data_IF_861225778793
#
_entry.id   IF_861225778793
#
_cell.length_a   1.000
_cell.length_b   1.000
_cell.length_c   1.000
_cell.angle_alpha   90.00
_cell.angle_beta   90.00
_cell.angle_gamma   90.00
#
_symmetry.space_group_name_H-M   'P 1'
#
loop_
_entity.id
_entity.type
_entity.pdbx_description
1 polymer ?
#
# COMPACT_ATOMS: atom_id res chain seq x y z
N UNK A 1 -8.02 32.77 9.50
CA UNK A 1 -9.20 32.07 9.73
C UNK A 1 -9.24 30.86 9.36
N UNK A 2 -8.85 29.95 10.35
CA UNK A 2 -8.73 28.47 9.60
C UNK A 2 -10.08 28.28 9.05
N UNK A 3 -10.03 28.10 7.84
CA UNK A 3 -10.91 27.29 7.16
C UNK A 3 -11.15 26.20 7.50
N UNK A 4 -12.93 26.18 8.59
CA UNK A 4 -12.90 24.74 9.43
C UNK A 4 -14.01 24.49 8.05
N UNK A 5 -13.54 23.28 7.68
CA UNK A 5 -14.06 22.03 6.58
C UNK A 5 -15.26 21.43 7.36
N UNK A 6 -16.16 22.12 7.36
CA UNK A 6 -17.64 22.11 8.41
C UNK A 6 -18.33 20.89 7.09
N UNK A 7 -18.47 20.36 6.20
CA UNK A 7 -18.69 19.58 5.73
C UNK A 7 -18.24 18.65 4.20
N UNK A 8 -18.83 17.53 3.82
CA UNK A 8 -18.68 16.52 3.10
C UNK A 8 -19.02 17.34 1.53
N UNK A 9 -20.06 18.07 1.52
CA UNK A 9 -20.27 18.67 0.49
C UNK A 9 -18.94 20.01 0.31
N UNK A 10 -18.40 20.82 1.03
CA UNK A 10 -17.48 21.72 0.56
C UNK A 10 -16.42 20.95 0.51
N UNK A 11 -15.60 20.03 0.94
CA UNK A 11 -14.71 19.08 0.44
C UNK A 11 -14.76 18.80 -0.63
N UNK A 12 -15.93 18.38 -1.65
CA UNK A 12 -16.59 17.70 -3.18
C UNK A 12 -16.34 18.96 -3.59
N UNK A 13 -17.23 19.51 -3.55
CA UNK A 13 -16.49 20.92 -4.54
C UNK A 13 -15.46 21.68 -4.83
N UNK A 14 -14.70 21.58 -3.56
CA UNK A 14 -13.01 22.00 -3.75
C UNK A 14 -12.01 20.98 -4.70
N UNK A 15 -12.54 19.60 -4.15
CA UNK A 15 -11.49 18.86 -5.36
C UNK A 15 -12.34 19.12 -6.65
N UNK A 16 -13.59 19.13 -7.12
CA UNK A 16 -14.03 19.64 -8.40
C UNK A 16 -13.71 21.24 -9.00
N UNK A 17 -13.10 22.04 -8.19
CA UNK A 17 -12.87 23.13 -8.30
C UNK A 17 -12.27 23.73 -9.15
N UNK A 18 -10.88 22.70 -9.84
CA UNK A 18 -9.86 22.60 -10.78
C UNK A 18 -8.92 23.25 -9.96
N UNK A 19 -7.77 24.25 -10.59
CA UNK A 19 -6.62 24.97 -9.26
C UNK A 19 -7.18 25.66 -8.47
N UNK A 20 -7.98 26.53 -8.51
CA UNK A 20 -8.64 27.13 -7.44
C UNK A 20 -9.16 26.64 -6.12
N UNK A 21 -9.72 25.64 -6.60
CA UNK A 21 -10.27 24.39 -5.78
C UNK A 21 -9.01 23.71 -4.99
N UNK A 22 -7.84 23.15 -5.32
CA UNK A 22 -7.22 22.52 -5.25
C UNK A 22 -6.09 23.10 -3.97
N UNK A 23 -6.23 24.59 -5.01
CA UNK A 23 -5.28 25.86 -3.73
C UNK A 23 -6.03 26.22 -2.35
N UNK A 24 -7.64 26.07 -2.26
CA UNK A 24 -8.11 25.89 -1.18
C UNK A 24 -7.83 24.66 -0.24
N UNK A 25 -8.10 23.60 -0.75
CA UNK A 25 -7.41 21.88 -0.08
C UNK A 25 -6.14 22.54 0.75
N UNK A 26 -5.01 22.67 -0.18
CA UNK A 26 -3.46 23.09 0.41
C UNK A 26 -3.62 23.90 1.24
N UNK A 27 -4.22 25.04 0.99
CA UNK A 27 -4.13 26.29 2.19
C UNK A 27 -4.72 25.78 3.63
N UNK A 28 -5.61 24.43 3.80
CA UNK A 28 -5.64 23.80 5.05
C UNK A 28 -5.95 21.82 4.84
N UNK A 29 -4.66 21.57 4.46
CA UNK A 29 -3.94 20.66 4.18
C UNK A 29 -3.57 20.00 6.05
N UNK A 30 -4.58 20.07 6.98
CA UNK A 30 -3.83 20.00 8.01
C UNK A 30 -4.36 18.57 8.79
N UNK A 31 -5.24 18.07 8.18
CA UNK A 31 -6.81 16.26 8.11
C UNK A 31 -6.26 15.74 7.26
N UNK A 32 -5.89 13.82 7.45
CA UNK A 32 -6.55 12.97 6.44
C UNK A 32 -7.10 13.45 5.45
N UNK A 33 -8.65 13.64 5.67
CA UNK A 33 -9.55 13.85 4.70
C UNK A 33 -9.30 14.99 3.96
N UNK A 34 -8.91 16.18 4.12
CA UNK A 34 -8.21 16.88 3.04
C UNK A 34 -6.85 16.71 2.35
N UNK A 35 -5.81 16.18 2.92
CA UNK A 35 -4.73 15.38 2.11
C UNK A 35 -5.07 14.43 1.43
N UNK A 36 -6.00 13.38 1.79
CA UNK A 36 -6.59 12.68 0.99
C UNK A 36 -7.49 13.33 -0.17
N UNK A 37 -8.21 14.18 -0.37
CA UNK A 37 -8.77 14.86 -0.98
C UNK A 37 -7.87 15.33 -2.66
N UNK A 38 -6.93 15.39 -1.78
CA UNK A 38 -5.98 16.36 -2.65
C UNK A 38 -5.68 15.06 -3.85
N UNK A 39 -6.03 14.25 -3.68
CA UNK A 39 -5.43 12.72 -4.51
C UNK A 39 -6.80 12.65 -5.25
N UNK A 40 -7.72 13.52 -5.51
CA UNK A 40 -8.77 13.59 -6.64
C UNK A 40 -9.19 14.54 -7.08
N UNK A 41 -8.20 15.95 -6.17
CA UNK A 41 -8.11 17.16 -6.91
C UNK A 41 -7.11 17.58 -8.15
N UNK A 42 -7.26 18.57 -9.29
CA UNK A 42 -6.52 18.54 -10.94
C UNK A 42 -5.73 19.48 -10.98
N UNK A 43 -5.84 20.25 -9.89
CA UNK A 43 -4.66 21.41 -10.12
C UNK A 43 -3.03 20.74 -10.00
N UNK A 44 -2.11 21.98 -10.07
CA UNK A 44 -0.85 21.46 -10.38
C UNK A 44 -0.06 21.25 -9.16
N UNK A 45 -0.41 21.68 -8.22
CA UNK A 45 0.49 22.08 -7.39
C UNK A 45 0.48 21.31 -5.77
N UNK A 46 -0.54 20.49 -6.17
CA UNK A 46 -1.03 18.85 -5.02
C UNK A 46 -0.05 18.15 -5.05
N UNK A 47 0.45 17.66 -6.53
CA UNK A 47 1.48 16.52 -6.53
C UNK A 47 3.28 16.96 -5.91
N UNK A 48 3.38 18.19 -5.88
CA UNK A 48 4.00 18.80 -5.15
C UNK A 48 4.23 18.69 -3.51
N UNK A 49 3.72 18.86 -3.09
CA UNK A 49 3.04 18.98 -1.43
C UNK A 49 2.64 17.79 -1.03
N UNK A 50 1.93 17.09 -2.15
CA UNK A 50 2.18 15.57 -1.40
C UNK A 50 3.21 14.89 -1.42
N UNK A 51 4.58 15.36 -2.27
CA UNK A 51 5.40 14.28 -2.31
C UNK A 51 6.62 14.93 -1.00
N UNK A 52 6.40 16.66 -0.67
CA UNK A 52 7.26 16.79 0.07
C UNK A 52 6.42 16.61 1.42
N UNK A 53 5.22 16.33 1.68
CA UNK A 53 4.60 15.73 2.91
C UNK A 53 4.98 14.39 3.67
N UNK A 54 5.21 13.41 2.25
CA UNK A 54 5.85 12.28 2.65
C UNK A 54 7.27 12.43 2.83
N UNK A 55 8.11 13.11 2.47
CA UNK A 55 9.18 13.86 2.57
C UNK A 55 9.53 13.89 4.01
N UNK A 56 8.54 14.52 4.67
CA UNK A 56 8.96 15.04 5.84
C UNK A 56 8.74 14.31 7.11
N UNK A 57 9.82 13.15 7.26
CA UNK A 57 9.80 12.93 8.53
C UNK A 57 9.21 13.16 9.98
N UNK A 58 8.96 14.80 9.78
CA UNK A 58 8.97 14.56 11.43
C UNK A 58 6.81 15.83 11.06
N UNK A 59 6.30 15.26 9.88
CA UNK A 59 4.99 15.40 9.89
C UNK A 59 3.79 14.14 10.52
N UNK A 60 3.07 14.51 10.96
CA UNK A 60 2.09 13.37 11.52
C UNK A 60 2.40 12.03 10.67
N UNK A 61 2.65 10.78 10.81
CA UNK A 61 2.48 9.83 9.87
C UNK A 61 1.15 9.02 9.69
N UNK A 62 -0.43 9.76 10.00
CA UNK A 62 -1.08 10.03 9.56
C UNK A 62 -1.36 10.70 8.40
N UNK A 63 -0.75 11.85 8.34
CA UNK A 63 -0.99 12.62 6.65
C UNK A 63 0.07 12.43 5.48
N UNK A 64 1.33 11.92 6.18
CA UNK A 64 1.84 11.43 5.13
C UNK A 64 1.05 9.58 4.73
N UNK A 65 0.73 8.56 5.39
CA UNK A 65 -0.37 7.59 4.81
C UNK A 65 -1.20 8.04 3.60
N UNK A 66 -2.36 9.46 3.98
CA UNK A 66 -3.26 9.69 3.07
C UNK A 66 -2.27 10.55 1.99
N UNK A 67 -0.90 10.77 2.03
CA UNK A 67 -0.09 11.34 1.33
C UNK A 67 0.48 10.45 0.06
N UNK A 68 0.81 9.30 0.59
CA UNK A 68 1.29 8.31 -0.54
C UNK A 68 -0.08 7.44 -1.28
N UNK A 69 -1.49 8.00 -0.52
CA UNK A 69 -2.23 7.01 -1.67
C UNK A 69 -2.93 8.62 -2.49
N UNK A 70 -2.78 9.51 -2.09
CA UNK A 70 -3.29 10.25 -2.74
C UNK A 70 -2.15 10.82 -4.18
N UNK A 71 -0.65 10.47 -3.53
CA UNK A 71 -0.20 10.20 -4.66
C UNK A 71 -0.13 9.13 -5.96
N UNK A 72 -0.58 8.20 -5.16
CA UNK A 72 -0.81 6.64 -5.97
C UNK A 72 -1.93 6.76 -7.16
N UNK A 73 -2.65 8.05 -6.64
CA UNK A 73 -3.77 8.09 -7.66
C UNK A 73 -3.84 9.08 -8.45
N UNK A 74 -3.36 10.41 -8.15
CA UNK A 74 -2.99 10.93 -8.77
C UNK A 74 -1.74 11.02 -9.89
N UNK A 75 -0.08 9.95 -9.23
CA UNK A 75 1.07 10.00 -10.67
C UNK A 75 0.90 8.80 -10.95
N UNK A 76 0.13 7.47 -10.42
CA UNK A 76 0.53 6.20 -10.97
C UNK A 76 1.60 6.03 -10.74
N UNK A 77 2.51 5.43 -11.49
CA UNK A 77 3.70 5.29 -11.88
C UNK A 77 4.74 6.35 -11.57
N UNK A 78 4.59 7.13 -11.65
CA UNK A 78 5.32 8.30 -11.25
C UNK A 78 5.55 8.58 -9.51
N UNK A 79 4.91 8.25 -9.02
CA UNK A 79 5.23 7.87 -7.77
C UNK A 79 5.83 6.64 -6.87
N UNK A 80 6.55 5.51 -7.61
CA UNK A 80 6.69 4.21 -7.29
C UNK A 80 8.05 4.50 -6.91
N UNK A 81 9.01 5.39 -7.10
CA UNK A 81 10.15 5.43 -6.31
C UNK A 81 10.04 5.53 -5.23
N UNK A 82 9.27 7.14 -4.60
CA UNK A 82 8.95 7.58 -3.78
C UNK A 82 8.19 6.58 -2.57
N UNK A 83 7.01 5.75 -3.06
CA UNK A 83 6.13 5.09 -2.59
C UNK A 83 7.56 3.80 -2.35
N UNK A 84 8.31 3.67 -2.90
CA UNK A 84 9.59 2.52 -2.62
C UNK A 84 10.39 2.77 -1.43
N UNK A 85 10.66 4.09 -1.70
CA UNK A 85 11.42 4.59 -0.36
C UNK A 85 10.88 5.07 1.17
N UNK A 86 9.29 5.09 1.13
CA UNK A 86 8.01 4.69 2.30
C UNK A 86 8.36 3.31 2.98
N UNK A 87 8.59 2.57 1.77
CA UNK A 87 8.61 1.03 2.44
C UNK A 87 9.51 0.59 3.63
N UNK A 88 10.88 1.54 3.67
CA UNK A 88 12.02 1.90 5.11
C UNK A 88 11.39 3.06 6.31
N UNK A 89 10.07 3.00 6.08
CA UNK A 89 9.82 4.73 7.23
C UNK A 89 9.62 4.10 8.26
N UNK A 90 9.82 4.94 9.48
CA UNK A 90 9.96 4.34 10.82
C UNK A 90 8.96 4.03 11.23
N UNK A 91 7.71 4.94 10.92
CA UNK A 91 6.21 5.06 11.30
C UNK A 91 5.55 3.33 10.50
N UNK A 92 5.60 2.93 11.02
CA UNK A 92 4.53 0.99 10.59
C UNK A 92 3.58 1.30 9.99
N UNK A 93 2.75 1.91 10.40
CA UNK A 93 1.62 2.67 9.30
C UNK A 93 2.18 3.07 8.01
N UNK A 94 3.05 4.26 8.34
CA UNK A 94 3.18 4.51 6.77
C UNK A 94 4.24 3.47 5.58
N UNK A 95 4.65 2.32 6.61
CA UNK A 95 5.55 1.59 5.34
C UNK A 95 4.16 0.43 4.64
N UNK A 96 3.17 0.50 5.87
CA UNK A 96 2.03 -0.41 5.25
C UNK A 96 0.98 0.30 4.13
N UNK A 97 1.09 1.67 4.00
CA UNK A 97 0.47 2.43 3.47
C UNK A 97 1.33 2.35 2.26
N UNK A 98 2.63 2.07 2.18
CA UNK A 98 3.80 2.59 1.20
C UNK A 98 3.16 1.09 -0.29
N UNK A 99 3.27 -0.31 0.98
CA UNK A 99 3.19 -1.16 -0.12
C UNK A 99 1.84 -1.15 -0.33
N UNK A 100 0.50 -0.81 -0.02
CA UNK A 100 -0.63 -0.63 -0.24
C UNK A 100 -0.78 0.22 -1.56
N UNK A 101 -0.24 1.10 -1.79
CA UNK A 101 0.04 2.28 -2.55
C UNK A 101 0.72 1.71 -3.87
N UNK A 102 2.15 1.11 -3.46
CA UNK A 102 2.28 -0.08 -4.66
C UNK A 102 1.26 -0.94 -5.45
N UNK A 103 0.92 -1.70 -4.34
CA UNK A 103 -0.17 -2.43 -5.02
C UNK A 103 -1.21 -1.93 -6.02
N UNK A 104 -1.84 -0.83 -5.76
CA UNK A 104 -2.37 0.14 -6.38
C UNK A 104 -2.16 0.63 -7.83
N UNK A 105 -0.84 1.13 -8.01
CA UNK A 105 -0.14 1.47 -8.32
C UNK A 105 0.51 0.35 -9.68
N UNK A 106 0.57 -0.69 -9.29
CA UNK A 106 0.75 -1.78 -10.43
C UNK A 106 2.22 -1.79 -11.24
N UNK A 107 2.84 -0.66 -10.51
CA UNK A 107 4.84 -0.69 -11.49
C UNK A 107 5.47 -1.26 -10.93
N UNK A 108 6.55 -1.98 -11.81
CA UNK A 108 7.38 -3.22 -11.19
C UNK A 108 9.15 -2.71 -10.17
N UNK A 109 8.97 -1.16 -10.82
CA UNK A 109 9.80 -0.85 -9.84
C UNK A 109 10.32 -1.34 -8.31
N UNK A 110 9.60 -1.39 -7.59
CA UNK A 110 9.83 -1.71 -6.51
C UNK A 110 9.88 -2.93 -5.72
N UNK A 111 9.71 -4.17 -7.28
CA UNK A 111 10.14 -5.72 -6.84
C UNK A 111 11.20 -5.84 -6.06
N UNK A 112 12.13 -5.01 -5.78
CA UNK A 112 13.36 -5.77 -5.37
C UNK A 112 12.82 -5.22 -3.35
N UNK A 113 12.50 -4.26 -3.33
CA UNK A 113 12.35 -3.24 -2.34
C UNK A 113 10.82 -4.14 -1.74
N UNK A 114 10.23 -4.50 -2.22
CA UNK A 114 8.91 -5.63 -1.77
C UNK A 114 9.49 -6.81 -1.20
N UNK A 115 9.99 -7.08 -2.19
CA UNK A 115 10.43 -8.96 -2.04
C UNK A 115 11.58 -9.08 -0.54
N UNK A 116 12.57 -7.90 -0.62
CA UNK A 116 13.53 -7.42 1.08
C UNK A 116 12.61 -7.32 1.86
N UNK A 117 11.56 -6.67 1.93
CA UNK A 117 10.66 -6.19 2.96
C UNK A 117 10.06 -7.75 3.21
N UNK A 118 9.46 -8.34 2.62
CA UNK A 118 8.56 -9.46 3.02
C UNK A 118 9.79 -10.66 3.50
N UNK A 119 11.06 -11.18 3.16
CA UNK A 119 12.08 -11.94 3.50
C UNK A 119 12.16 -11.30 4.79
N UNK A 120 12.65 -9.94 5.22
CA UNK A 120 12.70 -9.23 6.40
C UNK A 120 11.41 -9.96 7.56
N UNK A 121 10.55 -9.47 6.97
CA UNK A 121 8.91 -9.47 8.12
C UNK A 121 8.54 -11.11 8.24
N UNK A 122 9.13 -11.99 7.45
CA UNK A 122 8.71 -13.56 7.45
C UNK A 122 9.70 -14.12 8.58
N UNK A 123 11.15 -13.40 8.24
CA UNK A 123 12.32 -13.94 9.44
C UNK A 123 12.64 -13.11 10.32
N UNK A 124 11.67 -12.12 10.65
CA UNK A 124 11.73 -11.43 12.04
C UNK A 124 10.90 -12.26 13.20
N UNK A 125 11.76 -12.77 14.12
CA UNK A 125 10.83 -13.37 15.47
C UNK A 125 9.55 -12.84 16.16
N UNK A 126 10.04 -11.45 15.60
CA UNK A 126 9.00 -10.53 16.36
C UNK A 126 7.62 -10.64 16.03
N UNK A 127 7.72 -10.85 15.21
CA UNK A 127 6.22 -10.69 13.75
C UNK A 127 5.05 -11.36 14.55
N UNK A 128 4.78 -11.60 15.66
CA UNK A 128 3.93 -12.19 16.32
C UNK A 128 3.46 -11.18 17.32
N UNK A 129 4.44 -10.32 17.95
CA UNK A 129 4.23 -9.44 18.38
C UNK A 129 3.91 -7.75 17.84
N UNK A 130 3.73 -8.07 16.22
CA UNK A 130 3.49 -6.97 15.58
C UNK A 130 1.79 -6.72 15.53
N UNK A 131 1.40 -5.38 15.65
CA UNK A 131 -0.35 -5.26 15.51
C UNK A 131 -0.95 -5.97 14.17
N UNK A 132 -2.01 -6.39 14.78
CA UNK A 132 -2.83 -7.48 14.14
C UNK A 132 -2.61 -6.93 12.24
N UNK A 133 -2.97 -5.05 11.97
CA UNK A 133 -2.72 -4.74 10.75
C UNK A 133 -1.46 -4.92 9.90
N UNK A 134 -0.36 -5.08 11.08
CA UNK A 134 1.20 -5.53 10.43
C UNK A 134 1.34 -6.70 9.60
N UNK A 135 0.20 -7.60 10.99
CA UNK A 135 0.94 -9.08 10.30
C UNK A 135 0.29 -9.77 9.04
N UNK A 136 -0.16 -8.48 8.76
CA UNK A 136 -1.14 -8.87 6.92
C UNK A 136 -0.57 -8.56 6.21
N UNK A 137 0.69 -7.86 6.48
CA UNK A 137 1.82 -7.28 4.85
C UNK A 137 2.62 -8.32 4.21
N UNK A 138 2.45 -9.49 4.60
CA UNK A 138 2.48 -10.53 3.70
C UNK A 138 1.48 -10.62 1.92
N UNK A 139 0.30 -10.65 2.66
CA UNK A 139 -0.81 -10.87 1.85
C UNK A 139 -0.76 -9.65 0.63
N UNK A 140 -0.45 -7.99 0.75
CA UNK A 140 -0.31 -7.27 -0.30
C UNK A 140 0.98 -7.39 -0.72
N UNK A 141 2.56 -7.92 -0.16
CA UNK A 141 3.64 -8.05 -0.72
C UNK A 141 3.16 -9.39 -1.39
N UNK A 142 3.14 -11.03 -1.17
CA UNK A 142 2.90 -11.43 -1.99
C UNK A 142 2.38 -11.14 -3.64
N UNK A 143 0.79 -10.55 -3.25
CA UNK A 143 -0.26 -9.99 -4.54
C UNK A 143 1.14 -9.24 -5.41
N UNK A 144 2.04 -8.13 -4.48
CA UNK A 144 2.58 -7.71 -5.52
C UNK A 144 3.36 -8.03 -6.49
N UNK A 145 4.55 -8.98 -5.25
CA UNK A 145 5.44 -9.79 -5.98
C UNK A 145 4.95 -10.61 -6.70
N UNK A 146 4.05 -11.66 -7.34
CA UNK A 146 3.16 -12.07 -8.01
C UNK A 146 2.94 -11.40 -9.31
N UNK A 147 2.21 -10.58 -9.26
CA UNK A 147 1.59 -9.78 -10.35
C UNK A 147 2.97 -8.84 -11.09
N UNK A 148 3.95 -9.53 -10.53
CA UNK A 148 5.61 -8.83 -11.34
C UNK A 148 5.79 -9.98 -11.50
N UNK A 149 5.83 -10.84 -11.32
CA UNK A 149 6.75 -12.68 -11.29
C UNK A 149 6.49 -12.84 -12.95
N UNK A 150 8.11 -12.70 -13.54
CA UNK A 150 7.93 -12.36 -14.84
C UNK A 150 8.38 -13.72 -15.08
N UNK A 151 8.76 -14.98 -14.07
CA UNK A 151 8.75 -16.11 -14.41
C UNK A 151 8.28 -17.16 -13.66
N UNK A 152 8.66 -18.14 -13.80
CA UNK A 152 8.30 -19.38 -12.71
C UNK A 152 9.10 -19.70 -11.67
N UNK A 153 10.84 -19.45 -12.49
CA UNK A 153 12.05 -19.46 -11.66
C UNK A 153 11.59 -18.23 -10.13
N UNK A 154 10.85 -17.05 -10.17
CA UNK A 154 10.40 -16.26 -9.70
C UNK A 154 8.89 -16.43 -8.59
N UNK A 155 7.96 -16.71 -9.50
CA UNK A 155 6.97 -17.87 -8.74
C UNK A 155 7.78 -18.65 -7.34
N UNK A 156 8.70 -19.99 -8.05
CA UNK A 156 8.70 -21.04 -7.11
C UNK A 156 10.03 -20.33 -5.94
N UNK A 157 11.04 -19.24 -6.52
CA UNK A 157 11.45 -18.88 -5.47
C UNK A 157 10.33 -17.91 -3.87
N UNK A 158 9.75 -17.30 -4.39
CA UNK A 158 8.41 -16.74 -3.55
C UNK A 158 7.96 -17.49 -2.59
N UNK A 159 7.58 -18.69 -3.41
CA UNK A 159 6.80 -19.90 -2.83
C UNK A 159 7.91 -20.29 -1.89
N UNK A 160 9.17 -20.54 -2.23
CA UNK A 160 10.09 -21.64 -1.23
C UNK A 160 10.36 -20.20 0.02
N UNK A 161 10.24 -18.90 -0.33
CA UNK A 161 9.93 -18.32 0.69
C UNK A 161 9.50 -18.03 1.88
N UNK A 162 7.80 -18.64 1.11
CA UNK A 162 6.72 -18.81 2.06
C UNK A 162 6.33 -19.81 3.03
N UNK A 163 6.78 -20.67 1.92
CA UNK A 163 6.35 -22.36 2.68
C UNK A 163 8.10 -22.21 3.92
N UNK A 164 8.79 -22.00 3.61
CA UNK A 164 9.68 -21.74 4.67
C UNK A 164 9.74 -21.39 5.49
N UNK A 165 8.43 -20.19 6.26
CA UNK A 165 8.33 -19.56 6.85
C UNK A 165 6.79 -19.82 7.25
N UNK A 166 5.82 -20.63 6.70
CA UNK A 166 4.10 -21.09 7.09
C UNK A 166 4.18 -20.76 8.54
N UNK A 167 4.98 -21.90 9.19
CA UNK A 167 4.74 -21.66 11.15
C UNK A 167 4.40 -20.25 11.37
N UNK A 168 5.40 -19.63 10.92
CA UNK A 168 5.03 -17.95 11.77
C UNK A 168 4.08 -17.32 11.12
N UNK A 169 3.35 -17.35 9.82
CA UNK A 169 2.10 -16.57 9.21
C UNK A 169 0.86 -16.89 10.26
N UNK A 170 0.04 -15.93 10.53
CA UNK A 170 -1.29 -16.16 11.20
C UNK A 170 -1.78 -16.77 10.53
N UNK A 171 -3.17 -17.09 11.04
CA UNK A 171 -4.46 -18.27 10.59
C UNK A 171 -5.64 -17.22 9.20
N UNK A 172 -5.51 -16.00 9.14
CA UNK A 172 -5.58 -15.43 7.75
C UNK A 172 -4.52 -15.66 6.75
N UNK A 173 -3.40 -15.14 6.84
CA UNK A 173 -2.26 -15.38 5.50
C UNK A 173 -2.67 -16.83 5.40
N UNK A 174 -2.79 -17.84 5.87
CA UNK A 174 -2.81 -19.38 5.79
C UNK A 174 -4.06 -19.52 4.84
N UNK A 175 -4.96 -19.39 5.51
CA UNK A 175 -6.18 -19.51 4.72
C UNK A 175 -6.26 -18.77 3.37
N UNK A 176 -5.82 -17.42 3.24
CA UNK A 176 -5.59 -17.10 1.91
C UNK A 176 -4.20 -17.50 0.98
N UNK A 177 -3.51 -17.85 1.52
CA UNK A 177 -2.80 -18.88 0.97
C UNK A 177 -3.08 -20.22 0.33
N UNK A 178 -4.27 -20.74 1.02
CA UNK A 178 -4.82 -22.25 1.13
C UNK A 178 -5.93 -21.93 -0.47
N UNK A 179 -6.59 -20.45 -0.49
CA UNK A 179 -7.07 -20.46 -1.46
C UNK A 179 -6.32 -19.73 -2.29
N UNK A 180 -5.30 -19.26 -2.47
CA UNK A 180 -4.94 -18.22 -4.14
C UNK A 180 -3.84 -19.16 -4.68
N UNK A 181 -3.08 -19.59 -3.29
CA UNK A 181 -1.87 -20.50 -4.14
C UNK A 181 -1.60 -21.92 -2.95
N UNK A 182 -2.43 -22.91 -3.25
CA UNK A 182 -2.08 -23.61 -2.54
C UNK A 182 -0.98 -24.76 -2.49
N UNK A 183 -0.03 -24.85 -3.42
CA UNK A 183 1.09 -24.69 -3.42
C UNK A 183 1.93 -24.83 -2.33
N UNK A 184 1.68 -23.14 -1.98
CA UNK A 184 2.67 -22.97 -0.55
C UNK A 184 2.49 -23.72 0.37
N UNK A 185 1.41 -24.16 0.94
CA UNK A 185 1.05 -25.14 2.06
C UNK A 185 0.68 -26.14 1.87
N UNK A 186 0.63 -26.89 0.40
CA UNK A 186 0.36 -28.13 0.33
C UNK A 186 2.39 -28.98 0.32
N UNK A 187 2.70 -30.02 0.57
CA UNK A 187 3.65 -30.37 0.56
C UNK A 187 3.63 -32.58 0.41
N UNK A 188 4.18 -32.53 -0.91
CA UNK A 188 5.21 -32.33 -2.25
C UNK A 188 3.89 -31.16 -2.82
N UNK A 189 4.46 -30.32 -3.16
CA UNK A 189 3.79 -28.85 -4.07
C UNK A 189 3.14 -29.53 -5.45
N UNK A 190 2.00 -29.69 -5.81
CA UNK A 190 0.88 -29.99 -6.74
C UNK A 190 1.73 -29.35 -8.21
N UNK A 191 1.93 -28.45 -8.12
CA UNK A 191 2.56 -27.79 -9.46
C UNK A 191 1.26 -26.44 -9.88
N UNK A 192 0.68 -26.60 -9.27
CA UNK A 192 -0.18 -25.37 -9.72
C UNK A 192 0.25 -23.94 -9.40
N UNK A 193 -0.15 -23.17 -10.09
CA UNK A 193 0.25 -21.60 -10.13
C UNK A 193 -0.75 -20.73 -9.50
N UNK A 194 0.02 -19.44 -8.78
CA UNK A 194 -0.85 -18.92 -8.29
C UNK A 194 -2.09 -18.53 -8.83
N UNK A 195 -3.15 -18.36 -8.18
CA UNK A 195 -4.56 -17.32 -9.16
C UNK A 195 -4.39 -15.65 -9.24
N UNK A 196 -3.15 -15.31 -9.79
CA UNK A 196 -2.30 -13.90 -9.94
C UNK A 196 -3.55 -12.69 -10.02
N UNK A 197 -4.61 -13.24 -11.20
CA UNK A 197 -5.93 -12.32 -11.41
C UNK A 197 -6.94 -11.79 -10.13
N UNK A 198 -6.97 -13.27 -9.48
CA UNK A 198 -8.49 -12.62 -8.84
C UNK A 198 -7.69 -12.35 -7.21
N UNK A 199 -6.31 -12.15 -7.13
CA UNK A 199 -6.04 -10.83 -6.06
C UNK A 199 -6.49 -9.52 -6.00
N UNK A 200 -6.28 -9.54 -7.18
CA UNK A 200 -6.80 -7.57 -7.35
C UNK A 200 -8.32 -7.76 -6.92
N UNK A 201 -9.13 -8.40 -6.93
CA UNK A 201 -10.46 -8.55 -6.54
C UNK A 201 -10.45 -8.85 -4.89
N UNK A 202 -9.50 -9.61 -4.25
CA UNK A 202 -9.77 -9.61 -2.71
C UNK A 202 -9.05 -8.25 -2.37
N UNK A 203 -9.94 -7.04 -2.49
CA UNK A 203 -9.98 -5.96 -2.04
C UNK A 203 -10.29 -5.48 -0.53
N UNK A 204 -11.68 -7.07 0.10
CA UNK A 204 -12.06 -6.29 1.53
C UNK A 204 -11.04 -5.69 2.39
N UNK A 205 -9.71 -6.18 2.44
CA UNK A 205 -8.96 -5.08 2.83
C UNK A 205 -8.63 -3.96 2.59
N UNK A 206 -8.52 -3.81 1.71
CA UNK A 206 -8.24 -2.08 0.86
C UNK A 206 -9.90 -1.08 1.14
N UNK A 207 -10.47 -2.47 0.99
CA UNK A 207 -12.19 -1.72 1.06
C UNK A 207 -12.56 -0.99 2.83
N UNK A 208 -12.45 -1.81 3.61
CA UNK A 208 -11.98 -1.53 4.86
C UNK A 208 -10.84 -0.07 5.36
N UNK A 209 -10.19 -0.46 4.72
CA UNK A 209 -8.81 0.47 4.95
C UNK A 209 -9.51 2.36 4.45
N UNK A 210 -10.07 1.72 3.00
CA UNK A 210 -10.97 3.24 2.20
C UNK A 210 -12.10 2.34 2.23
N UNK A 211 -12.98 3.19 2.61
CA UNK A 211 -14.53 3.18 2.75
C UNK A 211 -14.68 4.44 1.23
N UNK A 212 -15.16 4.37 0.52
CA UNK A 212 -16.05 4.99 -0.80
C UNK A 212 -16.63 6.08 -0.07
#
# INVERSE_FOLDING_TARGET
MLIDWESEEQLAAAVHGGPAGEASLLAAASTVAVVAALGEATGPSGVPFLRDLVADLTADPELRCAALVALAKRSGPGASDLLAEALYDGDDSVRNYALVALSCVGDDRAVDHVHALLALDLTDGERHRLPFAMQYMSIPAVTYLLRHAESRAREDELASLVRANLPRLGKVERDWLTVFWPDTVVDPPTGNRPHATDMVAWQPLLATIYPR
#
